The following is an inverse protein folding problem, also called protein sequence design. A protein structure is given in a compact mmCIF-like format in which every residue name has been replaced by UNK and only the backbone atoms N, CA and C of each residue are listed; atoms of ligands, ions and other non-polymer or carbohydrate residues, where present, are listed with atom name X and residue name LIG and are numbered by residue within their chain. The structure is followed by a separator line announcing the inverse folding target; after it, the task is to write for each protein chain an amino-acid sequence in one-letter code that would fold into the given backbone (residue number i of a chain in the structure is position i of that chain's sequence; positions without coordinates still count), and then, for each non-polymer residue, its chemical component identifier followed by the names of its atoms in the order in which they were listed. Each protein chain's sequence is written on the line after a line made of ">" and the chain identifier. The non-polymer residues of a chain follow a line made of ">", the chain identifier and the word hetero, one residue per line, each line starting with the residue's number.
data_IF_615858951068
#
_entry.id   IF_615858951068
#
_cell.length_a   1.000
_cell.length_b   1.000
_cell.length_c   1.000
_cell.angle_alpha   90.00
_cell.angle_beta   90.00
_cell.angle_gamma   90.00
#
_symmetry.space_group_name_H-M   'P 1'
#
loop_
_entity.id
_entity.type
_entity.pdbx_description
1 polymer ?
#
# COMPACT_ATOMS: atom_id res chain seq x y z
N UNK A 1 19.73 4.17 -20.46
CA UNK A 1 18.61 3.92 -19.03
C UNK A 1 17.44 3.31 -18.98
N UNK A 2 17.19 2.48 -18.18
CA UNK A 2 16.04 1.50 -18.54
C UNK A 2 14.17 2.56 -18.59
N UNK A 3 13.63 1.98 -19.29
CA UNK A 3 12.41 2.57 -19.27
C UNK A 3 11.87 1.87 -18.21
N UNK A 4 11.02 3.05 -17.65
CA UNK A 4 9.72 3.16 -16.84
C UNK A 4 8.96 2.19 -17.13
N UNK A 5 8.36 1.84 -18.11
CA UNK A 5 7.70 1.47 -18.64
C UNK A 5 7.76 -0.51 -18.50
N UNK A 6 8.86 -0.58 -18.24
CA UNK A 6 9.38 -1.95 -17.25
C UNK A 6 8.71 -2.11 -16.49
N UNK A 7 8.30 -1.26 -15.58
CA UNK A 7 8.15 -1.01 -14.08
C UNK A 7 6.12 -1.01 -14.51
N UNK A 8 5.71 -0.88 -15.29
CA UNK A 8 4.54 -1.11 -15.20
C UNK A 8 3.48 -2.14 -15.81
N UNK A 9 4.28 -2.58 -16.90
CA UNK A 9 3.34 -4.40 -16.87
C UNK A 9 4.07 -5.76 -16.56
N UNK A 10 4.82 -5.35 -16.30
CA UNK A 10 6.25 -6.48 -15.60
C UNK A 10 6.12 -5.96 -14.15
N UNK A 11 5.60 -5.14 -13.35
CA UNK A 11 5.90 -3.87 -12.20
C UNK A 11 5.72 -5.02 -11.09
N UNK A 12 4.94 -6.21 -11.26
CA UNK A 12 4.77 -7.24 -9.92
C UNK A 12 5.90 -7.80 -9.95
N UNK A 13 6.83 -7.64 -9.25
CA UNK A 13 8.11 -8.30 -8.50
C UNK A 13 7.86 -9.70 -7.29
N UNK A 14 6.90 -9.94 -7.48
CA UNK A 14 6.19 -11.32 -6.59
C UNK A 14 7.02 -12.19 -7.71
N UNK A 15 7.57 -13.48 -6.79
CA UNK A 15 8.10 -14.62 -7.86
C UNK A 15 9.42 -14.32 -8.28
N UNK A 16 9.80 -13.12 -8.87
CA UNK A 16 10.71 -12.80 -9.24
C UNK A 16 11.97 -13.13 -8.54
N UNK A 17 13.38 -13.53 -8.61
CA UNK A 17 14.32 -13.61 -8.52
C UNK A 17 15.39 -12.40 -7.72
N UNK A 18 15.51 -11.73 -6.73
CA UNK A 18 16.12 -10.07 -6.45
C UNK A 18 17.32 -10.38 -7.80
N UNK A 19 18.01 -11.44 -7.50
CA UNK A 19 18.81 -11.68 -8.34
C UNK A 19 19.05 -11.35 -9.95
N UNK A 20 18.00 -11.72 -10.04
CA UNK A 20 17.83 -11.73 -12.08
C UNK A 20 17.42 -9.94 -12.16
N UNK A 21 17.12 -8.98 -11.63
CA UNK A 21 17.04 -7.96 -11.73
C UNK A 21 18.21 -7.11 -12.06
N UNK A 22 17.88 -6.42 -13.11
CA UNK A 22 19.10 -5.41 -12.96
C UNK A 22 19.60 -4.58 -11.98
N UNK A 23 20.60 -4.12 -11.56
CA UNK A 23 21.15 -3.54 -10.03
C UNK A 23 20.37 -1.62 -10.45
N UNK A 24 20.12 -1.63 -11.41
CA UNK A 24 19.73 0.06 -11.76
C UNK A 24 18.23 0.09 -11.66
N UNK A 25 17.55 -1.24 -11.95
CA UNK A 25 16.02 -1.33 -11.60
C UNK A 25 15.85 -1.51 -10.00
N UNK A 26 16.55 -2.35 -9.63
CA UNK A 26 16.46 -2.86 -8.01
C UNK A 26 16.90 -1.20 -7.41
N UNK A 27 18.13 -0.50 -7.91
CA UNK A 27 17.67 0.84 -7.33
C UNK A 27 16.82 1.85 -7.86
N UNK A 28 16.72 1.82 -8.43
CA UNK A 28 15.21 2.93 -8.49
C UNK A 28 13.91 2.35 -8.04
N UNK A 29 13.33 0.74 -7.87
CA UNK A 29 12.29 0.26 -6.82
C UNK A 29 12.87 0.97 -5.57
N UNK A 30 13.99 0.61 -5.19
CA UNK A 30 14.37 0.93 -3.69
C UNK A 30 13.77 2.42 -3.26
N UNK A 31 14.13 3.04 -4.64
CA UNK A 31 13.96 4.76 -4.33
C UNK A 31 12.68 5.08 -4.03
N UNK A 32 11.64 4.03 -5.36
CA UNK A 32 9.89 4.49 -4.99
C UNK A 32 10.20 3.97 -4.22
N UNK A 33 10.08 3.24 -2.90
CA UNK A 33 9.29 2.51 -1.78
C UNK A 33 9.70 3.72 -0.71
N UNK A 34 11.25 4.28 -0.53
CA UNK A 34 11.77 5.37 0.10
C UNK A 34 10.87 6.36 -0.06
N UNK A 35 10.50 6.87 -1.12
CA UNK A 35 9.78 7.93 -1.18
C UNK A 35 8.17 7.67 -0.78
N UNK A 36 7.59 6.81 -0.85
CA UNK A 36 6.38 6.44 -0.18
C UNK A 36 6.31 6.27 0.95
N UNK A 37 8.04 5.43 1.91
CA UNK A 37 8.61 6.01 3.08
C UNK A 37 8.12 7.41 3.93
N UNK A 38 8.50 8.59 3.11
CA UNK A 38 8.99 9.49 3.40
C UNK A 38 7.94 10.51 3.31
N UNK A 39 7.08 9.98 2.51
CA UNK A 39 5.61 11.26 2.21
C UNK A 39 6.08 11.46 0.63
N UNK A 40 6.90 11.55 -0.36
CA UNK A 40 7.22 11.78 -1.28
C UNK A 40 6.34 11.75 -2.16
N UNK A 41 4.94 12.30 -2.05
CA UNK A 41 4.12 12.31 -2.58
C UNK A 41 3.84 12.69 -4.36
N UNK A 42 4.83 14.22 -4.31
CA UNK A 42 4.40 14.87 -5.37
C UNK A 42 5.62 14.00 -6.51
N UNK A 43 6.80 13.30 -5.90
CA UNK A 43 7.42 12.98 -7.28
C UNK A 43 7.39 11.66 -7.55
N UNK A 44 6.67 10.52 -6.53
CA UNK A 44 6.19 9.74 -6.83
C UNK A 44 4.85 9.38 -7.34
N UNK A 45 4.07 10.61 -7.69
CA UNK A 45 3.37 10.91 -8.65
C UNK A 45 3.93 11.19 -9.76
N UNK A 46 4.77 11.36 -10.10
CA UNK A 46 5.22 12.14 -11.56
C UNK A 46 5.98 10.18 -11.80
N UNK A 47 6.25 9.94 -11.28
CA UNK A 47 7.09 8.52 -11.88
C UNK A 47 5.83 7.35 -12.10
N UNK A 48 4.86 7.46 -10.97
CA UNK A 48 3.04 6.31 -11.90
C UNK A 48 2.58 7.20 -12.87
N UNK A 49 3.19 8.42 -12.85
CA UNK A 49 2.26 9.38 -14.36
C UNK A 49 3.22 8.92 -16.29
N UNK A 50 4.37 8.06 -15.37
CA UNK A 50 5.35 8.15 -16.76
C UNK A 50 5.25 6.29 -16.68
N UNK A 51 4.31 5.87 -16.25
CA UNK A 51 4.24 4.50 -16.52
C UNK A 51 4.49 3.42 -15.22
N UNK A 52 5.34 3.77 -14.01
CA UNK A 52 5.43 3.15 -12.91
C UNK A 52 4.30 2.33 -12.75
N UNK A 53 3.95 1.46 -12.30
CA UNK A 53 2.55 0.45 -11.55
C UNK A 53 2.44 0.71 -10.02
N UNK A 54 1.47 1.68 -10.19
CA UNK A 54 0.92 1.49 -8.24
C UNK A 54 0.82 0.70 -7.57
N UNK A 55 0.88 -0.72 -8.50
CA UNK A 55 0.52 -1.65 -7.56
C UNK A 55 1.88 -2.46 -7.47
N UNK A 56 3.49 -1.79 -7.64
CA UNK A 56 4.92 -2.29 -7.70
C UNK A 56 4.33 -2.78 -5.89
N UNK A 57 5.51 -3.91 -5.87
CA UNK A 57 5.68 -4.33 -4.12
C UNK A 57 7.36 -4.82 -4.08
N UNK A 58 7.55 -4.70 -3.37
CA UNK A 58 9.08 -5.03 -2.91
C UNK A 58 9.33 -6.74 -2.42
N UNK A 59 10.22 -7.11 -2.20
CA UNK A 59 10.74 -8.36 -1.22
C UNK A 59 9.84 -8.57 -0.58
N UNK A 60 9.26 -8.16 -0.03
CA UNK A 60 8.32 -8.51 1.12
C UNK A 60 6.63 -8.33 1.10
N UNK A 61 6.62 -8.35 -0.35
CA UNK A 61 5.31 -8.17 -1.13
C UNK A 61 4.54 -7.20 -0.52
N UNK A 62 4.94 -5.41 0.40
CA UNK A 62 4.33 -4.16 0.59
C UNK A 62 4.74 -3.85 -0.86
N UNK A 63 3.19 -3.56 -0.49
CA UNK A 63 2.84 -2.48 -2.00
C UNK A 63 3.63 -1.23 -1.46
N UNK A 64 3.35 -0.05 -2.67
CA UNK A 64 3.86 1.18 -2.41
C UNK A 64 2.74 1.76 -1.10
N UNK A 65 1.48 1.79 -1.89
CA UNK A 65 0.27 1.77 -0.70
C UNK A 65 0.15 1.61 1.17
N UNK A 66 0.89 0.45 1.06
CA UNK A 66 1.14 -0.22 2.33
C UNK A 66 2.02 0.37 3.11
N UNK A 67 2.89 0.86 2.54
CA UNK A 67 4.45 1.75 3.18
C UNK A 67 3.95 3.06 3.32
N UNK A 68 3.08 3.69 1.92
CA UNK A 68 2.43 4.80 2.60
C UNK A 68 1.42 5.11 3.72
N UNK A 69 0.72 4.13 4.20
CA UNK A 69 0.18 4.21 4.98
C UNK A 69 0.59 3.61 6.67
N UNK A 70 1.44 2.65 6.01
CA UNK A 70 2.15 2.62 7.68
C UNK A 70 3.03 3.27 8.31
N UNK A 71 3.34 4.27 7.09
CA UNK A 71 4.30 5.51 7.63
C UNK A 71 4.00 6.66 7.73
N UNK A 72 2.36 6.60 7.86
CA UNK A 72 1.54 7.59 8.16
C UNK A 72 1.63 8.73 7.43
N UNK A 73 1.46 8.55 5.88
CA UNK A 73 1.04 9.75 4.91
C UNK A 73 -0.25 9.41 4.35
N UNK A 74 -1.11 9.90 4.52
CA UNK A 74 -2.35 10.74 4.10
C UNK A 74 -2.75 11.19 2.76
N UNK A 75 -1.93 12.00 2.39
CA UNK A 75 -1.71 12.42 0.58
C UNK A 75 -0.84 11.56 0.11
N UNK A 76 -0.18 10.51 0.18
CA UNK A 76 0.69 9.78 -0.66
C UNK A 76 -0.23 8.25 -0.44
N UNK A 77 -1.17 7.85 0.19
CA UNK A 77 -2.27 6.69 0.31
C UNK A 77 -3.42 7.98 -0.78
N UNK A 78 -3.67 8.79 -0.38
CA UNK A 78 -4.84 9.12 -1.44
C UNK A 78 -4.37 9.04 -2.99
N UNK A 79 -3.11 9.49 -3.01
CA UNK A 79 -2.44 9.63 -4.59
C UNK A 79 -2.10 8.46 -5.22
N UNK A 80 -1.60 7.40 -4.36
CA UNK A 80 -1.83 6.17 -4.88
C UNK A 80 -3.03 5.72 -5.38
N UNK A 81 -4.07 5.55 -3.96
CA UNK A 81 -5.36 4.84 -5.02
C UNK A 81 -5.91 5.53 -5.69
N UNK A 82 -6.12 6.80 -5.85
CA UNK A 82 -6.53 7.70 -7.12
C UNK A 82 -5.66 7.16 -8.63
N UNK A 83 -4.43 6.82 -8.23
CA UNK A 83 -4.01 6.10 -9.51
C UNK A 83 -3.87 5.00 -9.75
N UNK A 84 -5.05 4.18 -9.14
CA UNK A 84 -5.34 2.44 -9.17
C UNK A 84 -4.71 1.65 -8.48
N UNK A 85 -3.70 2.07 -7.54
CA UNK A 85 -3.32 1.28 -6.38
C UNK A 85 -4.50 0.23 -5.65
N UNK A 86 -4.10 -1.06 -5.66
CA UNK A 86 -5.50 -1.92 -4.67
C UNK A 86 -5.10 -1.58 -3.30
N UNK A 87 -6.13 -0.80 -2.81
CA UNK A 87 -6.00 -0.82 -1.08
C UNK A 87 -6.28 -2.01 -0.35
N UNK A 88 -6.27 -3.24 -1.51
CA UNK A 88 -6.58 -4.63 -0.21
C UNK A 88 -5.58 -5.33 -0.57
N UNK A 89 -4.17 -4.89 -1.41
CA UNK A 89 -3.44 -5.64 -1.50
C UNK A 89 -2.39 -6.53 -0.07
N UNK A 90 -2.49 -7.64 -0.02
CA UNK A 90 -1.78 -7.98 1.17
C UNK A 90 -0.41 -8.10 1.12
N UNK A 91 0.94 -7.68 2.07
CA UNK A 91 1.62 -8.44 1.95
C UNK A 91 1.85 -9.84 2.31
N UNK A 92 3.49 -10.47 1.92
CA UNK A 92 3.80 -12.09 2.63
C UNK A 92 3.79 -12.44 3.48
N UNK A 93 3.03 -11.21 4.61
CA UNK A 93 2.95 -11.99 5.90
C UNK A 93 1.19 -11.91 5.80
N UNK A 94 0.02 -11.31 5.03
CA UNK A 94 -1.07 -11.57 5.11
C UNK A 94 -1.62 -10.12 5.67
N UNK A 95 -0.82 -9.26 5.79
CA UNK A 95 -1.29 -7.98 6.39
C UNK A 95 -2.03 -7.12 5.23
N UNK A 96 -3.04 -6.28 5.55
CA UNK A 96 -3.59 -5.43 5.02
C UNK A 96 -3.29 -4.31 5.33
N UNK A 97 -3.37 -2.99 4.41
CA UNK A 97 -3.30 -1.64 4.84
C UNK A 97 -4.17 -1.21 5.38
N UNK A 98 -5.43 -1.82 5.65
CA UNK A 98 -6.15 -1.34 6.49
C UNK A 98 -6.60 -1.03 7.84
N UNK A 99 -5.78 -3.04 8.31
CA UNK A 99 -5.34 -3.26 9.68
C UNK A 99 -4.27 -2.30 10.09
N UNK A 100 -3.58 -1.99 8.91
CA UNK A 100 -2.16 -1.67 9.40
C UNK A 100 -2.37 0.00 10.09
N UNK A 101 -3.16 0.69 9.51
CA UNK A 101 -3.36 2.12 9.39
C UNK A 101 -4.11 1.96 10.89
N UNK A 102 -5.07 1.14 10.95
CA UNK A 102 -5.53 0.71 12.55
C UNK A 102 -5.02 0.41 13.39
N UNK A 103 -4.31 -0.35 13.35
CA UNK A 103 -2.37 -0.55 14.19
C UNK A 103 -1.61 0.56 14.59
N UNK A 104 -1.34 1.93 13.48
CA UNK A 104 -0.95 2.33 13.51
C UNK A 104 -1.86 3.99 14.17
N UNK A 105 -2.96 3.58 14.11
CA UNK A 105 -3.72 4.71 14.62
C UNK A 105 -3.47 5.85 13.92
N UNK A 106 -3.85 5.38 12.44
CA UNK A 106 -4.16 6.77 11.63
C UNK A 106 -5.85 7.06 10.85
N UNK A 107 -6.43 7.90 11.44
CA UNK A 107 -7.86 8.13 11.35
C UNK A 107 -8.05 8.56 9.92
N UNK A 108 -7.41 9.65 9.65
CA UNK A 108 -7.54 9.83 8.27
C UNK A 108 -7.04 8.82 6.69
N UNK A 109 -6.22 8.04 7.29
CA UNK A 109 -6.05 6.82 6.41
C UNK A 109 -6.56 5.60 6.44
N UNK A 110 -7.22 5.45 7.91
CA UNK A 110 -8.63 4.52 7.80
C UNK A 110 -9.73 4.95 6.95
N UNK A 111 -9.90 6.42 6.71
CA UNK A 111 -11.06 7.00 6.28
C UNK A 111 -10.79 7.17 4.73
N UNK A 112 -9.73 7.28 4.62
CA UNK A 112 -9.20 7.48 3.03
C UNK A 112 -9.55 5.91 2.72
N UNK A 113 -8.63 4.74 2.92
CA UNK A 113 -8.92 3.21 2.71
C UNK A 113 -10.29 2.72 2.36
N UNK A 114 -10.87 3.51 3.45
CA UNK A 114 -12.99 2.68 3.32
C UNK A 114 -12.85 3.51 2.32
N UNK A 115 -13.05 4.67 2.08
CA UNK A 115 -13.54 5.82 0.65
C UNK A 115 -13.18 4.77 -0.62
N UNK A 116 -11.95 4.14 -0.43
CA UNK A 116 -11.45 3.67 -1.57
C UNK A 116 -11.56 2.17 -1.89
N UNK A 117 -12.70 1.11 -0.53
CA UNK A 117 -12.98 0.13 -1.00
C UNK A 117 -13.01 -0.99 -0.33
N UNK A 118 -11.62 -0.30 0.75
CA UNK A 118 -10.84 -1.39 1.56
C UNK A 118 -11.83 -2.59 2.08
N UNK A 119 -11.42 -3.44 2.06
CA UNK A 119 -12.60 -4.63 2.79
C UNK A 119 -11.87 -4.85 4.41
N UNK A 120 -12.57 -4.43 5.11
CA UNK A 120 -12.36 -4.79 6.78
C UNK A 120 -12.34 -6.53 7.20
N UNK A 121 -12.69 -7.11 5.99
CA UNK A 121 -12.75 -8.75 6.30
C UNK A 121 -10.86 -9.38 5.64
N UNK A 122 -10.65 -8.45 4.84
CA UNK A 122 -9.38 -8.68 4.42
C UNK A 122 -8.27 -9.12 4.91
N UNK A 123 -7.10 -9.92 4.80
CA UNK A 123 -6.06 -10.25 5.84
C UNK A 123 -6.40 -10.77 7.30
N UNK A 124 -5.10 -11.18 8.09
CA UNK A 124 -4.99 -12.01 9.58
C UNK A 124 -3.95 -11.63 10.22
N UNK A 125 -4.25 -10.76 11.03
CA UNK A 125 -5.70 -10.29 11.77
C UNK A 125 -6.15 -9.46 10.38
N UNK A 126 -7.54 -9.10 10.38
CA UNK A 126 -7.82 -8.37 9.14
C UNK A 126 -8.17 -6.99 10.41
N UNK A 127 -9.09 -6.08 9.91
CA UNK A 127 -9.54 -4.56 10.48
C UNK A 127 -9.53 -4.67 10.94
N UNK A 128 -11.04 -6.00 11.05
CA UNK A 128 -12.26 -5.42 12.58
C UNK A 128 -11.50 -6.29 13.94
N UNK A 129 -10.72 -7.63 13.29
CA UNK A 129 -9.71 -7.75 14.40
C UNK A 129 -9.08 -7.01 15.11
N UNK A 130 -8.30 -6.11 14.73
CA UNK A 130 -7.22 -5.09 14.64
C UNK A 130 -7.97 -4.44 15.77
N UNK A 131 -9.23 -3.26 15.12
CA UNK A 131 -10.11 -2.85 16.18
C UNK A 131 -10.49 -3.90 17.30
N UNK A 132 -10.66 -4.67 17.82
CA UNK A 132 -11.08 -5.24 18.50
C UNK A 132 -9.87 -5.35 19.83
N UNK A 133 -8.67 -5.51 19.14
CA UNK A 133 -7.78 -5.97 19.97
C UNK A 133 -7.25 -4.22 20.50
N UNK A 134 -7.27 -3.15 19.69
CA UNK A 134 -7.51 -1.58 20.59
C UNK A 134 -8.66 -1.64 21.36
N UNK A 135 -9.79 -2.19 21.52
CA UNK A 135 -10.93 -1.59 22.35
C UNK A 135 -11.59 -0.77 21.39
N UNK A 136 -11.49 -0.65 20.45
CA UNK A 136 -12.21 0.13 19.24
C UNK A 136 -13.93 0.31 19.16
N UNK A 137 -14.48 0.18 19.93
CA UNK A 137 -15.95 -0.65 19.46
C UNK A 137 -16.93 0.04 18.83
N UNK A 138 -16.24 1.64 18.41
CA UNK A 138 -16.95 2.47 17.81
C UNK A 138 -16.59 1.85 15.63
N UNK A 139 -15.31 1.60 15.79
CA UNK A 139 -14.34 1.70 14.25
C UNK A 139 -14.97 0.04 14.48
N UNK A 140 -15.15 -1.20 15.40
CA UNK A 140 -15.49 -2.39 15.46
C UNK A 140 -17.24 -2.30 14.39
N UNK A 141 -17.60 -1.12 14.94
CA UNK A 141 -19.40 -1.24 14.14
C UNK A 141 -19.28 -0.68 12.93
N UNK A 142 -18.31 0.56 13.24
CA UNK A 142 -18.12 0.97 11.08
C UNK A 142 -17.95 0.03 10.63
N UNK A 143 -16.30 -0.69 10.95
CA UNK A 143 -16.40 -2.21 9.74
C UNK A 143 -17.08 -2.90 9.39
N UNK A 144 -17.93 -3.50 10.39
CA UNK A 144 -18.99 -4.52 10.02
C UNK A 144 -20.15 -4.00 8.85
N UNK A 145 -20.39 -2.43 9.53
CA UNK A 145 -21.29 -2.16 8.34
C UNK A 145 -21.13 -2.02 6.93
N UNK A 146 -20.02 -1.87 6.58
CA UNK A 146 -19.01 -1.84 5.12
C UNK A 146 -18.65 -2.79 4.77
N UNK A 147 -18.21 -4.35 5.68
CA UNK A 147 -18.12 -5.45 5.34
C UNK A 147 -19.38 -6.53 5.13
N UNK A 148 -20.87 -5.89 5.28
CA UNK A 148 -21.80 -6.68 5.37
C UNK A 148 -22.09 -7.17 3.64
#
# INVERSE_FOLDING_TARGET
>A
MLSVGFLSSQANLEGVNQSEIPEDVQELVSQLFDMARRGDTDTLAQYIDHGVDANLRNQDGNSLLMIAAYSGHHACVEMLAAHGADVNALNDRGQSPLAGAIFKQEPEIIDSLLRHGADPTAGQPNAIDTARMFGREDLVERLHARGA
#
